data_IF_047126141222
#
_entry.id   IF_047126141222
#
_cell.length_a   1.000
_cell.length_b   1.000
_cell.length_c   1.000
_cell.angle_alpha   90.00
_cell.angle_beta   90.00
_cell.angle_gamma   90.00
#
_symmetry.space_group_name_H-M   'P 1'
#
loop_
_entity.id
_entity.type
_entity.pdbx_description
1 polymer ?
#
# COMPACT_ATOMS: atom_id res chain seq x y z
N UNK A 1 21.00 -7.45 -6.88
CA UNK A 1 20.44 -6.28 -7.49
C UNK A 1 21.76 -5.46 -8.07
N UNK A 2 21.71 -6.09 -9.59
CA UNK A 2 22.18 -5.13 -10.31
C UNK A 2 21.74 -4.06 -11.28
N UNK A 3 22.69 -3.15 -11.66
CA UNK A 3 22.12 -2.31 -12.76
C UNK A 3 20.62 -2.45 -13.61
N UNK A 4 20.87 -4.19 -14.25
CA UNK A 4 19.80 -4.72 -15.54
C UNK A 4 18.42 -4.67 -14.32
N UNK A 5 18.49 -5.33 -13.49
CA UNK A 5 17.74 -5.72 -12.13
C UNK A 5 16.70 -3.78 -11.47
N UNK A 6 17.63 -3.19 -11.68
CA UNK A 6 17.09 -2.23 -10.87
C UNK A 6 16.37 -1.57 -12.16
N UNK A 7 16.70 -1.41 -12.69
CA UNK A 7 16.29 -0.91 -14.72
C UNK A 7 14.85 -1.74 -14.82
N UNK A 8 14.82 -3.08 -14.75
CA UNK A 8 14.12 -4.33 -15.12
C UNK A 8 12.50 -3.70 -13.47
N UNK A 9 12.75 -3.17 -12.54
CA UNK A 9 12.28 -2.93 -11.43
C UNK A 9 11.19 -1.87 -11.80
N UNK A 10 11.98 -0.81 -12.22
CA UNK A 10 11.83 0.75 -12.50
C UNK A 10 11.23 0.79 -13.82
N UNK A 11 11.22 -0.52 -14.70
CA UNK A 11 10.23 -0.47 -16.04
C UNK A 11 8.86 -1.37 -15.50
N UNK A 12 9.07 -2.51 -14.96
CA UNK A 12 7.71 -3.20 -14.27
C UNK A 12 6.94 -1.48 -12.91
N UNK A 13 7.28 -1.64 -12.34
CA UNK A 13 6.36 -0.38 -11.87
C UNK A 13 5.93 0.59 -12.28
N UNK A 14 6.44 1.07 -13.50
CA UNK A 14 5.91 1.68 -14.37
C UNK A 14 4.71 1.11 -15.49
N UNK A 15 4.73 0.11 -15.60
CA UNK A 15 4.19 -0.58 -16.28
C UNK A 15 4.63 -2.25 -16.53
N UNK A 16 3.71 -3.22 -15.58
CA UNK A 16 4.09 -3.99 -14.96
C UNK A 16 3.32 -5.54 -16.33
N UNK A 17 2.52 -5.03 -17.46
CA UNK A 17 2.13 -6.03 -18.65
C UNK A 17 2.94 -5.75 -19.31
N UNK A 18 4.40 -5.03 -19.61
CA UNK A 18 5.53 -4.66 -20.66
C UNK A 18 5.83 -6.35 -21.15
N UNK A 19 5.94 -6.17 -22.61
CA UNK A 19 6.38 -7.71 -23.07
C UNK A 19 7.88 -8.06 -22.54
N UNK A 20 8.52 -9.74 -22.28
CA UNK A 20 10.01 -9.19 -22.25
C UNK A 20 10.67 -8.69 -23.58
N UNK A 21 10.28 -9.08 -24.35
CA UNK A 21 10.51 -8.22 -26.10
C UNK A 21 10.80 -7.08 -25.73
N UNK A 22 10.01 -6.56 -25.23
CA UNK A 22 10.17 -4.96 -24.78
C UNK A 22 10.77 -4.58 -24.05
N UNK A 23 10.84 -5.00 -23.28
CA UNK A 23 11.48 -4.56 -21.99
C UNK A 23 13.04 -5.25 -21.84
N UNK A 24 13.40 -5.99 -22.61
CA UNK A 24 14.74 -6.88 -23.20
C UNK A 24 15.38 -5.66 -24.25
N UNK A 25 14.41 -5.22 -24.93
CA UNK A 25 15.20 -4.10 -25.92
C UNK A 25 15.57 -2.89 -24.89
N UNK A 26 14.63 -2.58 -24.51
CA UNK A 26 14.72 -0.95 -23.35
C UNK A 26 16.25 -1.26 -22.54
N UNK A 27 16.21 -2.34 -22.19
CA UNK A 27 17.21 -2.45 -20.92
C UNK A 27 18.63 -2.68 -21.82
N UNK A 28 18.47 -3.58 -22.73
CA UNK A 28 20.00 -3.84 -23.33
C UNK A 28 19.97 -5.77 -22.95
N UNK A 29 19.03 -6.40 -23.07
CA UNK A 29 18.76 -7.91 -22.60
C UNK A 29 17.94 -8.78 -23.50
N UNK A 30 18.22 -9.88 -23.88
CA UNK A 30 17.88 -10.92 -24.18
C UNK A 30 16.19 -11.61 -23.57
N UNK A 31 15.03 -11.79 -24.39
CA UNK A 31 13.91 -11.62 -23.53
C UNK A 31 13.82 -12.69 -22.58
N UNK A 32 14.77 -13.57 -23.04
CA UNK A 32 14.65 -15.19 -21.91
C UNK A 32 15.34 -14.53 -20.65
N UNK A 33 16.54 -13.85 -20.90
CA UNK A 33 17.05 -12.89 -19.80
C UNK A 33 16.69 -12.38 -18.60
N UNK A 34 15.32 -11.34 -19.06
CA UNK A 34 14.67 -10.44 -18.74
C UNK A 34 13.67 -11.58 -17.72
N UNK A 35 13.16 -12.44 -18.56
CA UNK A 35 12.43 -13.35 -17.97
C UNK A 35 12.80 -13.72 -16.57
N UNK A 36 14.27 -14.78 -16.61
CA UNK A 36 15.04 -15.34 -15.64
C UNK A 36 15.14 -14.47 -14.27
N UNK A 37 15.78 -13.30 -14.79
CA UNK A 37 15.76 -12.69 -13.50
C UNK A 37 14.66 -11.83 -13.04
N UNK A 38 13.21 -11.11 -13.76
CA UNK A 38 12.16 -11.12 -12.63
C UNK A 38 12.01 -12.53 -11.84
N UNK A 39 12.15 -13.60 -12.49
CA UNK A 39 11.92 -14.81 -11.72
C UNK A 39 12.42 -15.07 -10.46
N UNK A 40 14.03 -15.03 -10.93
CA UNK A 40 15.10 -14.81 -9.37
C UNK A 40 14.51 -13.64 -8.53
N UNK A 41 13.96 -12.33 -9.20
CA UNK A 41 13.82 -11.31 -8.23
C UNK A 41 12.31 -11.52 -7.26
N UNK A 42 11.17 -12.62 -8.20
CA UNK A 42 10.18 -12.72 -7.30
C UNK A 42 10.31 -14.03 -6.24
N UNK A 43 11.36 -14.84 -6.80
CA UNK A 43 11.34 -16.46 -6.03
C UNK A 43 12.26 -15.45 -4.55
N UNK A 44 13.38 -14.11 -4.80
CA UNK A 44 14.03 -13.65 -3.62
C UNK A 44 13.17 -13.03 -2.51
N UNK A 45 11.16 -12.70 -2.98
CA UNK A 45 10.90 -11.62 -2.33
C UNK A 45 11.21 -10.29 -2.52
N UNK A 46 11.83 -10.22 -4.18
CA UNK A 46 11.82 -8.11 -4.17
C UNK A 46 10.35 -7.65 -4.78
N UNK A 47 10.24 -8.74 -5.59
CA UNK A 47 8.76 -8.48 -6.62
C UNK A 47 7.53 -9.06 -5.56
N UNK A 48 7.25 -8.80 -4.26
CA UNK A 48 5.90 -9.47 -3.66
C UNK A 48 4.83 -9.21 -4.87
N UNK A 49 5.01 -8.69 -5.86
CA UNK A 49 3.36 -9.40 -6.58
C UNK A 49 3.15 -8.10 -7.46
N UNK A 50 2.28 -8.47 -8.47
CA UNK A 50 1.22 -7.15 -9.03
C UNK A 50 0.34 -7.38 -8.97
N UNK A 51 -0.44 -5.68 -9.07
CA UNK A 51 -1.61 -5.35 -8.70
C UNK A 51 -2.15 -4.46 -9.99
N UNK A 52 -3.64 -4.66 -10.25
CA UNK A 52 -3.97 -3.64 -10.92
C UNK A 52 -4.19 -2.26 -10.02
N UNK A 53 -3.77 -0.74 -10.81
CA UNK A 53 -4.13 0.28 -9.97
C UNK A 53 -5.38 0.95 -10.68
N UNK A 54 -6.70 1.36 -9.42
CA UNK A 54 -7.98 1.15 -10.39
C UNK A 54 -8.08 2.93 -9.66
N UNK A 55 -8.85 3.15 -10.56
CA UNK A 55 -9.50 5.33 -10.29
C UNK A 55 -10.61 4.82 -9.07
N UNK A 56 -10.30 5.48 -8.19
CA UNK A 56 -11.54 5.35 -7.24
C UNK A 56 -12.49 6.49 -7.71
N UNK A 57 -12.31 7.56 -8.33
CA UNK A 57 -13.24 8.22 -9.02
C UNK A 57 -14.59 7.42 -9.46
N UNK A 58 -13.34 6.62 -10.85
CA UNK A 58 -14.87 6.04 -11.55
C UNK A 58 -15.04 4.53 -10.63
N UNK A 59 -14.51 3.85 -9.74
CA UNK A 59 -15.41 3.58 -8.66
C UNK A 59 -16.20 4.40 -7.43
N UNK A 60 -16.65 5.48 -8.06
CA UNK A 60 -17.25 6.04 -7.09
C UNK A 60 -16.82 6.62 -5.67
N UNK A 61 -15.40 5.64 -5.57
CA UNK A 61 -14.73 6.62 -4.09
C UNK A 61 -13.88 7.28 -4.05
N UNK A 62 -14.55 8.64 -4.14
CA UNK A 62 -14.42 9.79 -4.22
C UNK A 62 -13.82 10.25 -3.10
N UNK A 63 -14.53 10.09 -1.34
CA UNK A 63 -13.82 10.38 -0.24
C UNK A 63 -12.64 9.42 0.02
N UNK A 64 -11.60 9.79 0.67
CA UNK A 64 -10.05 9.55 1.28
C UNK A 64 -9.99 9.99 2.38
N UNK A 65 -10.43 9.31 3.11
CA UNK A 65 -10.12 9.38 4.51
C UNK A 65 -8.58 8.80 5.34
N UNK A 66 -7.80 9.60 6.05
CA UNK A 66 -6.94 9.17 7.13
C UNK A 66 -7.25 9.20 8.66
N UNK A 67 -7.23 8.48 9.05
CA UNK A 67 -8.32 8.07 9.90
C UNK A 67 -6.89 7.70 11.71
N UNK A 68 -6.40 8.12 11.83
CA UNK A 68 -5.09 8.48 13.84
C UNK A 68 -6.67 7.49 14.27
N UNK A 69 -6.01 6.53 15.02
CA UNK A 69 -5.92 5.74 16.23
C UNK A 69 -5.30 5.52 16.91
N UNK A 70 -5.55 5.96 18.45
CA UNK A 70 -4.71 5.90 20.00
C UNK A 70 -5.41 4.83 20.43
N UNK A 71 -4.65 3.97 21.16
CA UNK A 71 -5.22 2.73 22.50
C UNK A 71 -5.21 3.41 23.66
N UNK A 72 -5.83 2.48 24.33
CA UNK A 72 -6.06 2.37 25.92
C UNK A 72 -4.62 2.48 26.52
N UNK A 73 -3.68 1.27 25.50
CA UNK A 73 -2.85 0.92 25.75
C UNK A 73 -1.68 0.54 24.61
N UNK A 74 -0.55 0.39 24.83
CA UNK A 74 0.33 -0.38 24.30
C UNK A 74 0.82 -1.67 24.56
N UNK A 75 -0.09 -2.36 25.34
CA UNK A 75 0.45 -3.61 26.00
C UNK A 75 0.05 -4.20 24.22
N UNK A 76 0.92 -5.41 24.44
CA UNK A 76 1.14 -6.39 23.25
C UNK A 76 -0.74 -7.00 23.03
N UNK A 77 -1.38 -7.33 24.17
CA UNK A 77 -2.59 -7.98 24.37
C UNK A 77 -3.51 -7.04 23.51
N UNK A 78 -3.37 -5.82 23.52
CA UNK A 78 -4.45 -4.92 23.20
C UNK A 78 -3.90 -4.19 22.01
N UNK A 79 -2.81 -4.28 21.74
CA UNK A 79 -2.28 -3.82 20.46
C UNK A 79 -2.46 -5.19 19.53
N UNK A 80 -2.81 -6.33 19.99
CA UNK A 80 -2.93 -8.02 19.00
C UNK A 80 -4.48 -8.06 18.67
N UNK A 81 -4.96 -7.68 19.81
CA UNK A 81 -6.17 -7.49 20.07
C UNK A 81 -7.04 -6.42 18.44
N UNK A 82 -6.52 -5.09 18.69
CA UNK A 82 -6.63 -4.33 17.45
C UNK A 82 -6.59 -4.74 16.61
N UNK A 83 -4.85 -4.91 15.75
CA UNK A 83 -4.51 -5.83 14.80
C UNK A 83 -5.38 -6.74 14.08
N UNK A 84 -5.55 -8.14 14.36
CA UNK A 84 -6.38 -9.02 14.49
C UNK A 84 -8.18 -8.39 14.18
N UNK A 85 -8.24 -8.25 15.01
CA UNK A 85 -9.70 -6.54 14.20
C UNK A 85 -9.86 -6.01 13.28
N UNK A 86 -8.99 -5.64 12.66
CA UNK A 86 -8.31 -5.12 11.79
C UNK A 86 -8.38 -5.32 9.94
N UNK A 87 -7.53 -6.66 10.62
CA UNK A 87 -8.01 -7.81 9.29
C UNK A 87 -9.34 -8.20 9.24
N UNK A 88 -10.37 -7.97 9.80
CA UNK A 88 -11.66 -8.68 9.22
C UNK A 88 -12.05 -7.38 8.64
N UNK A 89 -12.26 -6.06 8.69
CA UNK A 89 -12.57 -4.70 7.64
C UNK A 89 -11.96 -4.52 6.63
N UNK A 90 -13.02 -5.21 5.60
CA UNK A 90 -11.82 -4.87 4.64
C UNK A 90 -12.00 -3.02 3.98
N UNK A 91 -13.02 -2.25 4.12
CA UNK A 91 -13.17 -1.19 4.23
C UNK A 91 -11.49 -0.32 4.72
N UNK A 92 -11.09 -1.18 5.55
CA UNK A 92 -9.49 -0.88 6.06
C UNK A 92 -8.75 -0.77 4.67
N UNK A 93 -8.28 -0.17 4.22
CA UNK A 93 -7.32 -0.03 2.88
C UNK A 93 -5.61 -0.29 3.26
N UNK A 94 -5.66 -0.06 4.11
CA UNK A 94 -3.90 0.58 4.93
C UNK A 94 -4.07 0.61 6.44
N UNK A 95 -3.56 0.04 6.78
CA UNK A 95 -2.90 0.27 8.56
C UNK A 95 -1.66 0.14 9.29
N UNK A 96 -0.51 1.34 9.14
CA UNK A 96 0.37 1.20 9.65
C UNK A 96 0.67 1.44 11.27
N UNK A 97 1.42 1.00 11.67
CA UNK A 97 1.68 1.28 13.18
C UNK A 97 2.84 2.49 12.89
N UNK A 98 1.83 3.10 13.60
CA UNK A 98 3.05 4.44 13.74
C UNK A 98 3.99 4.93 15.34
N UNK A 99 5.18 5.69 14.64
CA UNK A 99 6.02 6.16 15.87
C UNK A 99 5.61 8.11 15.40
N UNK A 100 4.81 8.21 16.64
CA UNK A 100 4.05 9.42 17.02
C UNK A 100 2.88 9.47 18.03
N UNK A 101 1.99 10.48 17.92
CA UNK A 101 0.96 10.66 19.05
C UNK A 101 -0.12 9.68 18.83
N UNK A 102 -0.30 9.44 17.87
CA UNK A 102 -1.39 8.26 17.11
C UNK A 102 -0.17 6.71 17.12
N UNK A 103 -1.11 6.13 17.30
CA UNK A 103 -0.54 4.26 17.62
C UNK A 103 -0.73 3.80 16.32
N UNK A 104 -1.97 4.08 15.61
CA UNK A 104 -2.46 3.69 14.36
C UNK A 104 -2.46 4.73 12.89
N UNK A 105 -2.22 4.74 11.65
CA UNK A 105 -3.05 5.08 10.86
C UNK A 105 -3.82 4.67 9.81
N UNK A 106 -5.15 4.66 9.88
CA UNK A 106 -6.15 3.81 8.83
C UNK A 106 -6.21 4.66 7.65
N UNK A 107 -6.63 4.25 6.38
CA UNK A 107 -6.89 4.49 4.97
C UNK A 107 -8.07 3.88 4.91
N UNK A 108 -8.88 4.76 4.74
CA UNK A 108 -10.47 4.59 4.08
C UNK A 108 -10.56 5.33 2.97
N UNK A 109 -11.71 4.26 2.11
CA UNK A 109 -11.99 5.06 1.16
C UNK A 109 -13.50 5.16 1.29
N UNK A 110 -14.58 5.98 1.14
CA UNK A 110 -15.75 6.00 0.53
C UNK A 110 -16.47 7.20 -0.75
N UNK A 111 -17.43 6.74 -0.92
CA UNK A 111 -18.72 7.45 -1.71
C UNK A 111 -18.29 8.94 -1.01
N UNK A 112 -19.03 8.74 -0.52
CA UNK A 112 -19.23 10.59 0.09
C UNK A 112 -19.33 10.40 2.31
N UNK A 113 -19.57 11.52 2.59
CA UNK A 113 -19.36 11.39 4.23
C UNK A 113 -20.44 10.69 4.42
N UNK A 114 -21.77 10.63 4.28
CA UNK A 114 -22.44 9.28 4.63
C UNK A 114 -22.26 7.99 4.31
N UNK A 115 -21.43 7.28 3.56
CA UNK A 115 -20.76 6.39 2.89
C UNK A 115 -19.65 6.22 4.42
N UNK A 116 -18.68 7.37 4.71
CA UNK A 116 -17.75 7.23 5.74
C UNK A 116 -18.24 7.39 7.12
N UNK A 117 -19.95 7.97 7.34
CA UNK A 117 -20.56 7.78 8.87
C UNK A 117 -20.77 6.45 8.85
N UNK A 118 -21.03 5.71 7.83
CA UNK A 118 -21.70 4.61 8.36
C UNK A 118 -20.33 3.35 8.34
N UNK A 119 -19.08 3.53 7.41
CA UNK A 119 -17.89 2.78 8.06
C UNK A 119 -17.57 2.66 9.66
N UNK A 120 -17.28 4.61 9.87
CA UNK A 120 -17.35 5.31 11.02
C UNK A 120 -18.01 4.14 11.85
N UNK A 121 -19.41 3.89 11.79
CA UNK A 121 -20.13 3.45 13.15
C UNK A 121 -19.75 2.19 13.04
N UNK A 122 -20.09 1.44 11.77
CA UNK A 122 -20.59 -0.03 11.88
C UNK A 122 -18.67 -0.94 11.81
N UNK A 123 -17.47 -0.07 11.46
CA UNK A 123 -15.76 -0.70 11.45
C UNK A 123 -15.19 0.03 12.30
N UNK A 124 -14.91 1.45 12.16
CA UNK A 124 -13.58 2.50 13.11
C UNK A 124 -14.67 1.88 15.14
N UNK A 125 -15.53 2.61 14.69
CA UNK A 125 -16.16 2.27 16.17
C UNK A 125 -16.26 1.11 17.66
N UNK A 126 -16.19 0.07 16.17
CA UNK A 126 -16.30 -1.19 17.07
C UNK A 126 -14.30 -1.66 16.72
N UNK A 127 -13.39 -1.25 16.37
CA UNK A 127 -12.14 -1.65 16.83
C UNK A 127 -12.10 -1.81 18.46
N UNK A 128 -11.57 -2.95 18.97
CA UNK A 128 -11.19 -3.15 20.04
C UNK A 128 -10.00 -2.18 20.82
N UNK A 129 -9.99 -1.57 22.12
CA UNK A 129 -8.89 -1.11 23.08
C UNK A 129 -8.76 0.56 22.52
N UNK A 130 -9.53 1.21 21.67
CA UNK A 130 -9.71 2.44 20.91
C UNK A 130 -10.33 3.47 21.92
N UNK A 131 -8.75 4.46 22.16
CA UNK A 131 -8.97 5.52 23.21
C UNK A 131 -9.36 6.39 22.37
N UNK A 132 -9.14 7.26 21.12
CA UNK A 132 -9.11 8.23 20.44
C UNK A 132 -9.23 7.57 18.83
N UNK A 133 -10.09 8.64 18.29
CA UNK A 133 -10.54 8.31 16.97
C UNK A 133 -10.09 9.64 16.32
N UNK A 134 -9.01 10.24 15.46
CA UNK A 134 -8.92 11.52 14.91
C UNK A 134 -8.98 11.08 13.11
N UNK A 135 -10.15 11.88 12.70
CA UNK A 135 -10.45 11.70 11.32
C UNK A 135 -9.54 13.17 10.44
N UNK A 136 -8.98 12.60 9.12
CA UNK A 136 -8.77 14.06 8.70
C UNK A 136 -8.85 13.52 6.89
N UNK A 137 -9.97 14.59 6.11
CA UNK A 137 -10.27 13.82 5.07
C UNK A 137 -9.17 14.88 3.60
N UNK A 138 -8.85 13.78 2.61
CA UNK A 138 -7.75 14.30 1.51
C UNK A 138 -8.52 14.96 0.61
N UNK A 139 -8.73 16.29 0.67
CA UNK A 139 -9.71 17.51 0.01
C UNK A 139 -9.25 17.02 -2.16
N UNK A 140 -8.05 16.98 -1.97
CA UNK A 140 -7.49 16.24 -3.42
C UNK A 140 -6.33 15.68 -3.26
N UNK A 141 -5.50 14.74 -3.86
CA UNK A 141 -4.40 13.73 -4.47
C UNK A 141 -3.26 14.93 -5.12
N UNK A 142 -2.49 15.32 -4.92
CA UNK A 142 -1.61 16.47 -5.70
C UNK A 142 -0.81 15.16 -6.53
N UNK A 143 -0.28 14.13 -5.75
CA UNK A 143 0.53 13.27 -6.80
C UNK A 143 0.43 11.61 -6.23
N UNK A 144 0.13 10.72 -7.29
CA UNK A 144 -0.14 9.65 -6.66
C UNK A 144 1.16 8.64 -6.86
N UNK A 145 0.66 7.58 -5.78
CA UNK A 145 1.95 6.37 -5.35
C UNK A 145 2.68 6.16 -6.98
N UNK A 146 3.92 6.09 -7.36
CA UNK A 146 4.49 6.08 -8.15
C UNK A 146 5.65 4.91 -8.53
N UNK A 147 5.35 4.04 -7.24
CA UNK A 147 6.29 3.15 -6.53
C UNK A 147 7.71 3.99 -6.47
N UNK A 148 8.85 2.88 -5.78
CA UNK A 148 9.99 3.04 -5.25
C UNK A 148 11.46 3.97 -6.42
N UNK A 149 11.66 4.99 -5.63
CA UNK A 149 13.19 5.50 -6.49
C UNK A 149 14.05 4.61 -6.24
N UNK A 150 14.79 3.73 -6.93
CA UNK A 150 15.86 2.81 -6.98
C UNK A 150 17.28 3.21 -7.27
N UNK A 151 17.44 4.52 -7.95
CA UNK A 151 18.25 4.65 -8.06
C UNK A 151 19.50 5.30 -7.04
N UNK A 152 20.94 4.52 -6.61
CA UNK A 152 21.28 4.79 -5.44
C UNK A 152 21.16 3.70 -3.97
N UNK A 153 19.81 2.57 -4.10
CA UNK A 153 19.66 1.49 -3.84
C UNK A 153 20.81 0.36 -3.82
N UNK A 154 21.66 0.58 -2.23
CA UNK A 154 22.42 -0.76 -2.40
C UNK A 154 21.97 -1.96 -2.31
N UNK A 155 22.07 -3.33 -2.73
CA UNK A 155 21.84 -4.28 -2.49
C UNK A 155 22.21 -5.04 -0.84
N UNK A 156 20.76 -4.95 0.24
CA UNK A 156 21.00 -5.15 1.04
C UNK A 156 22.20 -6.41 1.46
N UNK A 157 22.94 -6.36 2.53
CA UNK A 157 23.98 -7.48 2.13
C UNK A 157 23.72 -8.64 2.62
#
# INVERSE_FOLDING_TARGET
VDRFDIAILEALQSDSRRSMADLGERIGLSASACHRRIKAMEEAGLIAGYAARLDPKILGLDLQAFVEISLTSQSRETMDRFENAVADFPEILECPLMAGQADYLLRVAAADLKGFDAIHRDCLARLPGVSAIRTSFAIRRIRDWQGYRLRGLRAPA
#
